data_IF_725008792353
#
_entry.id   IF_725008792353
#
_cell.length_a   1.000
_cell.length_b   1.000
_cell.length_c   1.000
_cell.angle_alpha   90.00
_cell.angle_beta   90.00
_cell.angle_gamma   90.00
#
_symmetry.space_group_name_H-M   'P 1'
#
loop_
_entity.id
_entity.type
_entity.pdbx_description
1 polymer ?
#
# COMPACT_ATOMS: atom_id res chain seq x y z
N UNK A 1 -2.03 -10.94 -8.25
CA UNK A 1 -1.44 -11.32 -6.93
C UNK A 1 -1.72 -10.42 -5.86
N UNK A 2 -2.74 -10.31 -4.62
CA UNK A 2 -2.81 -9.43 -3.66
C UNK A 2 -2.49 -9.73 -2.88
N UNK A 3 -1.65 -8.62 -1.52
CA UNK A 3 -1.05 -8.57 -0.70
C UNK A 3 -1.44 -7.52 0.05
N UNK A 4 -2.11 -7.76 1.20
CA UNK A 4 -2.61 -7.01 2.21
C UNK A 4 -1.14 -6.29 3.53
N UNK A 5 -0.57 -6.83 3.21
CA UNK A 5 0.91 -6.53 4.20
C UNK A 5 2.46 -6.62 2.99
N UNK A 6 2.26 -5.98 1.97
CA UNK A 6 2.92 -6.29 1.06
C UNK A 6 4.58 -5.49 1.44
N UNK A 7 4.75 -4.69 2.22
CA UNK A 7 6.16 -4.14 3.15
C UNK A 7 6.86 -3.62 2.30
N UNK A 8 8.09 -3.66 1.80
CA UNK A 8 8.88 -3.33 0.36
C UNK A 8 8.29 -3.84 -1.36
N UNK A 9 7.26 -3.82 -1.01
CA UNK A 9 6.80 -4.90 -2.43
C UNK A 9 7.48 -5.88 -2.92
N UNK A 10 8.10 -6.75 -2.49
CA UNK A 10 8.83 -7.57 -3.00
C UNK A 10 7.97 -8.82 -3.90
N UNK A 11 6.53 -9.08 -3.25
CA UNK A 11 5.49 -10.06 -3.81
C UNK A 11 5.80 -9.41 -5.01
N UNK A 12 4.78 -7.80 -5.09
CA UNK A 12 4.20 -7.70 -6.35
C UNK A 12 5.75 -7.57 -7.67
N UNK A 13 7.24 -7.50 -7.00
CA UNK A 13 8.44 -7.77 -8.02
C UNK A 13 8.27 -9.13 -9.04
N UNK A 14 8.41 -9.95 -8.21
CA UNK A 14 7.46 -11.01 -8.59
C UNK A 14 6.90 -11.44 -9.73
N UNK A 15 5.36 -10.78 -9.16
CA UNK A 15 4.38 -11.21 -9.64
C UNK A 15 4.89 -10.10 -11.27
N UNK A 16 5.20 -9.29 -11.25
CA UNK A 16 5.43 -8.41 -12.38
C UNK A 16 6.25 -8.62 -13.45
N UNK A 17 7.46 -9.28 -12.30
CA UNK A 17 9.16 -10.50 -13.33
C UNK A 17 8.18 -11.04 -14.31
N UNK A 18 6.90 -11.67 -13.70
CA UNK A 18 6.30 -12.90 -14.32
C UNK A 18 5.42 -12.90 -15.00
N UNK A 19 4.81 -10.93 -15.62
CA UNK A 19 3.88 -10.95 -16.09
C UNK A 19 2.50 -10.87 -15.76
N UNK A 20 2.30 -11.15 -14.50
CA UNK A 20 1.37 -10.89 -13.65
C UNK A 20 0.77 -9.65 -12.87
N UNK A 21 -0.71 -9.29 -12.87
CA UNK A 21 -1.05 -8.60 -12.22
C UNK A 21 -0.76 -8.46 -10.70
N UNK A 22 -0.59 -7.25 -10.30
CA UNK A 22 -0.92 -7.32 -8.85
C UNK A 22 -1.45 -6.37 -8.10
N UNK A 23 -2.10 -6.33 -6.62
CA UNK A 23 -2.59 -5.19 -5.88
C UNK A 23 -1.83 -5.38 -4.45
N UNK A 24 -1.14 -4.41 -3.74
CA UNK A 24 -0.65 -4.36 -3.08
C UNK A 24 -0.83 -3.19 -2.10
N UNK A 25 -1.46 -3.52 -0.63
CA UNK A 25 -1.36 -2.44 0.44
C UNK A 25 -0.43 -2.74 1.37
N UNK A 26 -0.16 -1.57 1.51
CA UNK A 26 0.44 -1.75 2.89
C UNK A 26 -0.01 0.08 3.75
N UNK A 27 0.13 0.20 5.44
CA UNK A 27 0.40 1.52 5.74
C UNK A 27 1.41 2.31 6.12
N UNK A 28 2.87 1.63 6.30
CA UNK A 28 4.07 1.89 6.52
C UNK A 28 4.24 2.64 5.73
N UNK A 29 4.52 4.00 5.98
CA UNK A 29 5.56 5.36 4.95
C UNK A 29 6.70 4.49 4.50
N UNK A 30 7.49 4.17 4.98
CA UNK A 30 9.06 4.17 4.73
C UNK A 30 8.85 2.98 3.73
N UNK A 31 7.95 1.73 4.16
CA UNK A 31 7.94 1.01 3.12
C UNK A 31 7.15 0.80 2.45
N UNK A 32 5.81 1.72 1.81
CA UNK A 32 5.28 2.40 0.72
C UNK A 32 6.64 3.27 -0.12
N UNK A 33 7.14 4.14 0.53
CA UNK A 33 8.53 4.54 -0.03
C UNK A 33 8.86 3.75 -1.26
N UNK A 34 10.01 2.34 -0.03
CA UNK A 34 10.87 1.46 -0.95
C UNK A 34 9.83 0.82 -2.34
N UNK A 35 8.72 0.66 -1.60
CA UNK A 35 7.92 0.04 -2.85
C UNK A 35 7.57 0.18 -4.26
N UNK A 36 7.29 2.03 -4.08
CA UNK A 36 7.04 2.66 -4.80
C UNK A 36 7.83 3.10 -6.16
N UNK A 37 9.66 3.21 -5.45
CA UNK A 37 10.55 3.02 -6.38
C UNK A 37 11.01 1.35 -6.61
N UNK A 38 10.63 0.34 -6.01
CA UNK A 38 10.96 -0.90 -6.48
C UNK A 38 10.13 -1.02 -8.14
N UNK A 39 8.80 -0.56 -7.79
CA UNK A 39 7.95 -0.88 -8.89
C UNK A 39 7.67 0.29 -9.81
N UNK A 40 8.17 1.33 -10.33
CA UNK A 40 8.12 2.35 -10.60
C UNK A 40 8.26 1.89 -12.58
N UNK A 41 9.29 1.06 -12.27
CA UNK A 41 9.80 0.70 -14.06
C UNK A 41 8.60 -0.21 -14.64
N UNK A 42 7.23 -0.77 -13.79
CA UNK A 42 6.12 -1.31 -14.18
C UNK A 42 4.97 -0.64 -14.63
N UNK A 43 5.16 1.22 -13.94
CA UNK A 43 4.10 2.33 -13.91
C UNK A 43 3.09 1.77 -13.20
N UNK A 44 2.97 1.28 -11.90
CA UNK A 44 2.01 0.72 -11.46
C UNK A 44 0.95 1.99 -10.79
N UNK A 45 -0.50 1.90 -11.28
CA UNK A 45 -1.38 2.84 -10.24
C UNK A 45 -1.19 2.83 -8.86
N UNK A 46 -1.34 4.31 -8.56
CA UNK A 46 -1.01 4.51 -6.76
C UNK A 46 -2.06 5.20 -6.35
N UNK A 47 -2.82 4.46 -5.87
CA UNK A 47 -3.84 4.99 -4.83
C UNK A 47 -2.99 5.48 -3.38
N UNK A 48 -3.24 6.88 -2.73
CA UNK A 48 -2.55 6.94 -1.36
C UNK A 48 -3.25 7.94 -0.38
N UNK A 49 -4.13 6.87 0.33
CA UNK A 49 -5.46 7.30 1.17
C UNK A 49 -4.28 8.13 2.65
N UNK A 50 -4.42 9.32 2.87
CA UNK A 50 -4.00 9.97 3.87
C UNK A 50 -5.49 9.83 4.63
N UNK A 51 -5.07 8.84 6.26
CA UNK A 51 -5.80 8.67 6.87
C UNK A 51 -7.14 10.54 7.15
N UNK A 52 -8.33 9.80 6.96
CA UNK A 52 -9.39 10.49 7.61
C UNK A 52 -9.25 10.55 8.82
N UNK A 53 -9.36 11.75 9.39
CA UNK A 53 -9.27 11.88 11.24
C UNK A 53 -10.41 11.03 11.37
N UNK A 54 -10.51 9.76 11.94
CA UNK A 54 -11.61 8.72 12.50
C UNK A 54 -11.88 9.88 13.83
N UNK A 55 -12.83 10.73 13.53
CA UNK A 55 -13.08 11.57 14.67
C UNK A 55 -13.73 10.86 16.34
N UNK A 56 -12.87 11.28 17.09
CA UNK A 56 -12.92 10.59 18.62
C UNK A 56 -14.33 10.70 18.98
N UNK A 57 -15.43 10.28 19.19
CA UNK A 57 -17.08 10.65 19.47
C UNK A 57 -16.43 10.04 20.91
N UNK A 58 -16.28 11.27 21.33
CA UNK A 58 -16.32 11.64 23.06
C UNK A 58 -17.73 11.70 23.24
N UNK A 59 -18.49 10.14 23.68
CA UNK A 59 -20.02 10.35 24.36
C UNK A 59 -19.71 10.80 25.88
N UNK A 60 -19.44 12.03 25.85
CA UNK A 60 -19.99 12.29 27.68
C UNK A 60 -21.36 11.67 27.72
N UNK A 61 -21.63 11.05 28.90
CA UNK A 61 -22.49 10.82 29.71
C UNK A 61 -23.06 11.19 30.96
N UNK A 62 -24.06 12.34 30.72
CA UNK A 62 -24.53 13.38 31.72
C UNK A 62 -25.27 12.44 32.38
#
# INVERSE_FOLDING_TARGET
VLDFFAGSGTTGEAAARLGRGFVLIDEHHEAIEVMRRRLAQWEPELEIHAEAQRGTSSTSKS
#
